data_IF_072213262608
#
_entry.id   IF_072213262608
#
_cell.length_a   1.000
_cell.length_b   1.000
_cell.length_c   1.000
_cell.angle_alpha   90.00
_cell.angle_beta   90.00
_cell.angle_gamma   90.00
#
_symmetry.space_group_name_H-M   'P 1'
#
loop_
_entity.id
_entity.type
_entity.pdbx_description
1 polymer ?
#
# COMPACT_ATOMS: atom_id res chain seq x y z
N UNK A 1 26.73 -4.25 18.58
CA UNK A 1 26.77 -5.67 17.26
C UNK A 1 25.88 -6.50 17.00
N UNK A 2 25.84 -6.55 15.48
CA UNK A 2 25.07 -7.51 14.66
C UNK A 2 23.27 -7.17 15.03
N UNK A 3 22.77 -5.89 13.49
CA UNK A 3 22.28 -6.92 12.75
C UNK A 3 22.46 -6.35 11.12
N UNK A 4 23.23 -6.80 10.67
CA UNK A 4 23.02 -6.52 9.19
C UNK A 4 22.62 -7.50 8.58
N UNK A 5 21.76 -7.39 7.15
CA UNK A 5 21.47 -7.70 6.20
C UNK A 5 19.76 -8.39 6.48
N UNK A 6 18.64 -7.80 6.52
CA UNK A 6 17.47 -8.53 5.91
C UNK A 6 17.40 -8.12 4.35
N UNK A 7 17.82 -9.57 3.81
CA UNK A 7 17.89 -9.40 2.50
C UNK A 7 16.21 -9.43 1.84
N UNK A 8 15.87 -9.09 0.91
CA UNK A 8 14.89 -8.67 0.23
C UNK A 8 13.85 -10.00 0.63
N UNK A 9 13.07 -10.15 1.21
CA UNK A 9 11.97 -10.97 1.06
C UNK A 9 10.82 -11.34 0.35
N UNK A 10 11.17 -11.84 -1.05
CA UNK A 10 9.92 -12.08 -1.51
C UNK A 10 10.32 -13.79 -1.44
N UNK A 11 9.95 -14.33 -0.37
CA UNK A 11 10.56 -16.15 -0.10
C UNK A 11 9.96 -16.87 -1.61
N UNK A 12 9.84 -18.11 -1.81
CA UNK A 12 9.37 -18.95 -3.19
C UNK A 12 7.74 -19.41 -2.52
N UNK A 13 7.68 -18.97 -1.26
CA UNK A 13 6.01 -19.51 -0.70
C UNK A 13 5.57 -18.07 0.19
N UNK A 14 6.08 -17.22 -0.34
CA UNK A 14 4.96 -15.85 -0.19
C UNK A 14 5.45 -14.78 1.06
N UNK A 15 4.85 -14.05 1.69
CA UNK A 15 5.03 -13.10 2.61
C UNK A 15 4.89 -13.28 3.67
N UNK A 16 6.27 -13.53 4.55
CA UNK A 16 6.05 -14.12 6.25
C UNK A 16 6.41 -12.60 7.03
N UNK A 17 5.13 -12.36 7.76
CA UNK A 17 5.10 -11.81 8.59
C UNK A 17 3.28 -10.96 8.60
N UNK A 18 3.11 -10.15 9.70
CA UNK A 18 2.07 -9.28 9.74
C UNK A 18 1.68 -8.18 8.59
N UNK A 19 1.04 -8.84 7.67
CA UNK A 19 0.85 -7.83 6.28
C UNK A 19 -0.46 -6.87 6.34
N UNK A 20 -0.19 -5.69 5.94
CA UNK A 20 -1.68 -4.86 6.11
C UNK A 20 -1.86 -4.77 4.72
N UNK A 21 -2.91 -4.50 3.89
CA UNK A 21 -3.75 -4.44 3.00
C UNK A 21 -4.31 -3.31 3.20
N UNK A 22 -4.12 -2.43 2.06
CA UNK A 22 -4.32 -0.62 2.01
C UNK A 22 -4.92 -0.85 0.91
N UNK A 23 -6.35 -1.00 0.75
CA UNK A 23 -7.54 -1.43 -0.28
C UNK A 23 -8.32 -0.39 -0.32
N UNK A 24 -9.25 0.54 -1.34
CA UNK A 24 -9.68 1.10 -1.26
C UNK A 24 -10.81 2.01 0.15
N UNK A 25 -10.87 2.52 0.33
CA UNK A 25 -11.79 3.74 1.45
C UNK A 25 -12.88 3.25 1.33
N UNK A 26 -14.12 3.02 2.23
CA UNK A 26 -15.36 2.23 1.99
C UNK A 26 -16.21 3.65 1.62
N UNK A 27 -15.87 4.91 1.49
CA UNK A 27 -16.09 6.70 1.03
C UNK A 27 -15.67 6.71 -0.52
N UNK A 28 -15.49 5.59 -1.13
CA UNK A 28 -14.56 5.80 -2.32
C UNK A 28 -16.18 6.09 -3.51
N UNK A 29 -17.28 6.45 -2.70
CA UNK A 29 -18.54 6.57 -3.58
C UNK A 29 -17.89 8.07 -5.02
N UNK A 30 -17.11 7.52 -6.09
CA UNK A 30 -17.38 8.21 -7.63
C UNK A 30 -17.75 9.58 -7.56
N UNK A 31 -16.95 10.63 -6.17
CA UNK A 31 -16.83 11.86 -6.75
C UNK A 31 -15.36 11.65 -6.95
N UNK A 32 -15.20 12.40 -8.15
CA UNK A 32 -14.11 12.81 -9.07
C UNK A 32 -12.86 12.74 -7.70
N UNK A 33 -12.04 12.75 -7.36
CA UNK A 33 -11.10 13.15 -6.54
C UNK A 33 -10.20 14.02 -7.95
N UNK A 34 -9.96 15.16 -8.03
CA UNK A 34 -9.72 15.54 -9.57
C UNK A 34 -7.99 14.83 -9.60
N UNK A 35 -8.11 13.82 -9.92
CA UNK A 35 -7.37 13.08 -10.38
C UNK A 35 -5.96 14.06 -11.22
N UNK A 36 -5.16 13.89 -10.50
CA UNK A 36 -3.71 14.97 -11.64
C UNK A 36 -4.38 16.17 -12.20
N UNK A 37 -4.69 16.87 -10.94
CA UNK A 37 -5.04 18.42 -11.19
C UNK A 37 -4.04 19.04 -10.40
N UNK A 38 -3.92 20.19 -11.26
CA UNK A 38 -2.68 21.26 -10.40
C UNK A 38 -3.98 22.50 -9.76
N UNK A 39 -3.92 22.27 -8.23
CA UNK A 39 -4.70 23.18 -7.45
C UNK A 39 -4.95 22.95 -6.16
N UNK A 40 -5.32 23.80 -5.07
CA UNK A 40 -5.61 23.55 -4.28
C UNK A 40 -6.77 22.25 -3.62
N UNK A 41 -7.43 22.50 -4.11
CA UNK A 41 -8.64 21.41 -3.90
C UNK A 41 -7.85 20.02 -4.12
N UNK A 42 -7.00 19.45 -5.25
CA UNK A 42 -6.60 18.01 -5.29
C UNK A 42 -5.34 17.74 -4.72
N UNK A 43 -4.67 19.10 -3.72
CA UNK A 43 -3.61 18.41 -2.79
C UNK A 43 -4.69 18.41 -1.75
N UNK A 44 -5.61 19.16 -1.12
CA UNK A 44 -6.60 18.79 0.02
C UNK A 44 -7.09 17.57 0.08
N UNK A 45 -7.26 17.05 -1.54
CA UNK A 45 -8.09 15.89 -1.59
C UNK A 45 -6.61 14.65 -1.06
N UNK A 46 -5.41 14.81 -1.73
CA UNK A 46 -4.19 14.01 -1.44
C UNK A 46 -4.46 13.67 -0.22
N UNK A 47 -4.07 14.98 0.68
CA UNK A 47 -4.26 15.01 2.15
C UNK A 47 -4.95 13.94 2.79
N UNK A 48 -6.32 14.78 2.51
CA UNK A 48 -7.32 13.38 3.12
C UNK A 48 -7.73 12.23 3.11
N UNK A 49 -7.00 12.11 1.68
CA UNK A 49 -6.90 10.11 1.60
C UNK A 49 -5.94 9.62 2.34
N UNK A 50 -5.01 10.78 2.33
CA UNK A 50 -3.51 10.06 3.37
C UNK A 50 -3.84 9.74 4.73
N UNK A 51 -4.36 11.32 5.34
CA UNK A 51 -4.68 10.80 6.32
C UNK A 51 -5.81 10.12 6.64
N UNK A 52 -6.94 9.77 6.00
CA UNK A 52 -7.50 8.58 6.48
C UNK A 52 -7.46 7.20 6.20
N UNK A 53 -6.31 7.11 5.21
CA UNK A 53 -5.70 5.96 5.28
C UNK A 53 -4.72 5.95 6.55
N UNK A 54 -3.91 6.62 6.99
CA UNK A 54 -3.14 6.77 8.31
C UNK A 54 -3.86 6.00 9.72
N UNK A 55 -5.22 6.25 9.69
CA UNK A 55 -6.29 6.07 10.98
C UNK A 55 -6.40 4.89 10.30
N UNK A 56 -7.30 4.34 9.43
CA UNK A 56 -7.20 2.63 9.18
C UNK A 56 -5.47 2.00 9.65
N UNK A 57 -4.48 2.22 9.21
CA UNK A 57 -3.34 1.80 8.98
C UNK A 57 -3.13 1.68 10.71
N UNK A 58 -3.23 2.57 11.08
CA UNK A 58 -2.63 2.95 12.89
C UNK A 58 -3.57 2.55 13.67
N UNK A 59 -4.78 2.00 13.18
CA UNK A 59 -5.99 1.01 13.65
C UNK A 59 -5.67 -0.88 13.95
N UNK A 60 -5.39 -0.85 12.87
CA UNK A 60 -5.21 -1.75 12.53
C UNK A 60 -3.67 -2.51 12.55
N UNK A 61 -2.85 -1.94 12.72
CA UNK A 61 -1.45 -1.53 13.50
C UNK A 61 -1.88 -2.14 15.16
N UNK A 62 -2.71 -0.87 15.37
CA UNK A 62 -2.63 -1.53 17.16
C UNK A 62 -3.16 -2.71 17.52
N UNK A 63 -4.67 -2.98 16.61
CA UNK A 63 -4.93 -4.25 16.53
C UNK A 63 -4.20 -5.69 16.83
N UNK A 64 -3.49 -5.39 15.86
CA UNK A 64 -2.76 -6.57 14.80
C UNK A 64 -1.09 -6.79 15.85
N UNK A 65 -0.92 -6.01 16.95
CA UNK A 65 -0.09 -5.67 17.48
C UNK A 65 1.80 -5.69 16.71
N UNK A 66 1.09 -4.90 15.60
CA UNK A 66 2.50 -3.92 15.02
C UNK A 66 2.31 -4.45 13.24
N UNK A 67 3.14 -3.70 12.47
CA UNK A 67 3.01 -3.95 11.43
C UNK A 67 4.70 -4.18 10.71
N UNK A 68 4.35 -5.02 9.79
CA UNK A 68 5.67 -5.79 9.12
C UNK A 68 5.97 -5.46 7.86
N UNK A 69 4.90 -5.28 7.06
CA UNK A 69 4.02 -5.20 5.41
C UNK A 69 3.06 -3.91 5.20
N UNK A 70 3.39 -3.01 4.81
CA UNK A 70 1.74 -2.22 3.99
C UNK A 70 1.73 -2.47 2.27
N UNK A 71 1.12 -3.18 2.32
CA UNK A 71 1.15 -3.08 0.87
C UNK A 71 -0.21 -2.59 -0.05
N UNK A 72 -0.01 -1.64 -0.59
CA UNK A 72 -0.79 -0.57 -1.68
C UNK A 72 -1.43 -1.63 -2.53
N UNK A 73 -2.85 -1.97 -2.84
CA UNK A 73 -3.43 -2.81 -3.77
C UNK A 73 -4.71 -1.68 -4.26
N UNK A 74 -4.81 -1.92 -5.90
CA UNK A 74 -5.86 -1.36 -6.59
C UNK A 74 -6.16 0.09 -6.52
N UNK A 75 -7.35 0.75 -7.09
CA UNK A 75 -7.44 1.99 -6.80
C UNK A 75 -7.11 2.84 -6.84
N UNK A 76 -6.59 4.57 -6.27
CA UNK A 76 -6.25 5.40 -6.24
C UNK A 76 -4.44 4.98 -5.70
N UNK A 77 -4.24 4.55 -4.40
CA UNK A 77 -3.29 4.06 -4.38
C UNK A 77 -2.14 3.48 -5.20
N UNK A 78 -2.90 2.57 -5.39
CA UNK A 78 -2.21 1.89 -6.55
C UNK A 78 -1.52 2.45 -8.05
N UNK A 79 -2.36 3.59 -8.24
CA UNK A 79 -1.92 4.49 -9.48
C UNK A 79 -1.14 5.59 -9.45
N UNK A 80 -1.42 6.30 -7.73
CA UNK A 80 -0.87 7.76 -7.88
C UNK A 80 0.61 7.82 -7.18
N UNK A 81 1.31 7.85 -7.61
CA UNK A 81 2.86 7.95 -6.80
C UNK A 81 2.85 9.21 -5.53
N UNK A 82 1.88 10.14 -6.12
CA UNK A 82 1.96 11.36 -5.18
C UNK A 82 1.53 10.96 -4.18
N UNK A 83 0.15 10.16 -4.01
CA UNK A 83 -0.92 9.53 -3.15
C UNK A 83 0.17 8.26 -1.80
N UNK A 84 0.43 7.38 -2.94
CA UNK A 84 1.80 6.83 -2.07
C UNK A 84 2.84 7.42 -1.54
N UNK A 85 3.20 8.69 -1.73
CA UNK A 85 4.67 9.70 -0.87
C UNK A 85 3.77 10.18 -0.11
N UNK A 86 2.52 10.63 -0.53
CA UNK A 86 1.74 11.36 1.09
C UNK A 86 1.35 10.02 2.11
N UNK A 87 0.69 9.56 1.99
CA UNK A 87 0.85 7.99 2.58
C UNK A 87 1.57 7.54 3.61
N UNK A 88 2.74 7.17 3.08
CA UNK A 88 3.78 6.64 3.15
C UNK A 88 4.78 7.99 4.59
N UNK A 89 4.81 9.23 3.63
CA UNK A 89 4.86 10.16 4.71
C UNK A 89 4.72 10.11 6.35
N UNK A 90 3.06 9.89 6.30
CA UNK A 90 2.35 10.04 7.49
C UNK A 90 2.68 8.55 8.34
N UNK A 91 3.22 7.52 7.80
CA UNK A 91 3.38 6.50 8.42
C UNK A 91 5.22 6.36 8.68
N UNK A 92 6.20 7.31 8.77
CA UNK A 92 7.00 7.73 9.21
C UNK A 92 7.12 6.92 10.51
N UNK A 93 6.65 7.34 11.80
CA UNK A 93 6.49 7.07 12.75
C UNK A 93 6.49 5.47 13.67
N UNK A 94 5.69 4.78 12.56
CA UNK A 94 5.88 3.25 12.19
C UNK A 94 7.22 2.70 11.52
N UNK A 95 7.92 3.75 11.08
CA UNK A 95 9.27 2.95 10.33
C UNK A 95 9.11 2.95 9.20
N UNK A 96 8.42 3.40 8.46
CA UNK A 96 7.91 3.51 7.09
C UNK A 96 9.09 4.33 6.28
N UNK A 97 9.97 3.77 5.29
CA UNK A 97 11.02 4.68 4.83
C UNK A 97 10.35 4.83 3.29
N UNK A 98 10.35 5.80 2.65
CA UNK A 98 9.91 5.73 1.45
C UNK A 98 10.92 5.69 0.00
N UNK A 99 11.38 5.12 -0.53
CA UNK A 99 12.47 4.89 -2.03
C UNK A 99 11.80 5.71 -2.75
N UNK A 100 11.80 7.56 -3.17
CA UNK A 100 11.33 7.76 -3.89
C UNK A 100 11.14 7.62 -5.23
N UNK A 101 12.54 7.38 -6.13
CA UNK A 101 12.55 6.95 -7.22
C UNK A 101 11.86 5.75 -7.93
N UNK A 102 11.63 4.62 -6.45
CA UNK A 102 11.02 3.67 -7.27
C UNK A 102 9.35 3.69 -7.07
N UNK A 103 9.34 4.62 -6.43
CA UNK A 103 7.92 5.07 -5.98
C UNK A 103 7.01 5.81 -7.19
N UNK A 104 8.20 6.55 -7.66
CA UNK A 104 8.32 7.46 -9.34
C UNK A 104 8.21 6.82 -10.32
N UNK A 105 8.95 5.59 -10.48
CA UNK A 105 8.44 4.34 -11.40
C UNK A 105 7.64 3.66 -11.11
N UNK A 106 6.40 3.61 -10.52
CA UNK A 106 5.84 2.69 -10.16
C UNK A 106 5.94 0.87 -10.25
N UNK A 107 7.10 1.19 -9.08
CA UNK A 107 8.17 -0.42 -8.53
C UNK A 107 7.04 -1.20 -7.75
N UNK A 108 7.15 -2.25 -7.60
CA UNK A 108 6.62 -2.74 -7.08
C UNK A 108 7.12 -2.74 -5.17
N UNK A 109 8.05 -2.56 -4.87
CA UNK A 109 8.75 -2.06 -3.97
C UNK A 109 8.91 -0.45 -4.22
N UNK A 110 8.27 0.01 -2.77
CA UNK A 110 8.62 1.55 -2.89
C UNK A 110 9.08 1.56 -1.77
N UNK A 111 9.73 0.71 -0.46
CA UNK A 111 9.99 1.13 0.64
C UNK A 111 11.79 1.31 0.60
N UNK A 112 12.53 1.65 1.15
CA UNK A 112 13.70 1.66 1.16
C UNK A 112 14.38 0.11 1.67
N UNK A 113 15.65 0.25 1.36
CA UNK A 113 16.29 -1.05 2.33
C UNK A 113 16.81 -0.89 4.02
N UNK A 114 16.38 0.26 4.41
CA UNK A 114 16.46 0.93 5.71
C UNK A 114 15.74 1.19 6.67
N UNK A 115 14.12 0.98 5.73
CA UNK A 115 13.12 0.48 6.06
C UNK A 115 12.37 -0.11 6.99
N UNK A 116 11.73 -0.48 8.57
CA UNK A 116 11.79 -1.22 8.83
C UNK A 116 9.87 -1.76 8.90
N UNK A 117 9.41 -0.82 7.71
CA UNK A 117 8.11 -1.37 7.92
C UNK A 117 8.46 -1.38 6.31
N UNK A 118 8.42 -3.04 5.20
CA UNK A 118 8.15 -2.80 4.15
C UNK A 118 7.22 -2.53 3.28
N UNK A 119 7.01 -1.44 2.54
CA UNK A 119 5.95 -0.99 1.93
C UNK A 119 6.47 -1.52 0.14
N UNK A 120 4.58 -1.96 -0.22
CA UNK A 120 4.55 -2.23 -1.69
C UNK A 120 3.45 -2.29 -2.58
N UNK A 121 3.48 -1.99 -3.84
CA UNK A 121 2.24 -2.15 -4.58
C UNK A 121 2.37 -3.27 -5.74
N UNK A 122 0.93 -4.05 -5.06
CA UNK A 122 1.01 -4.92 -5.71
C UNK A 122 -0.80 -4.90 -6.48
N UNK A 123 -0.57 -5.16 -7.80
CA UNK A 123 -1.52 -5.13 -8.96
C UNK A 123 -2.64 -6.29 -7.97
N UNK A 124 -4.08 -6.10 -7.80
CA UNK A 124 -4.74 -6.80 -8.10
C UNK A 124 -5.59 -7.38 -9.53
N UNK A 125 -5.72 -8.41 -9.75
CA UNK A 125 -6.34 -9.17 -10.66
C UNK A 125 -7.71 -9.82 -10.36
N UNK A 126 -8.75 -8.58 -10.22
CA UNK A 126 -10.02 -8.83 -9.54
C UNK A 126 -11.00 -10.36 -10.88
N UNK A 127 -10.50 -10.27 -12.04
CA UNK A 127 -10.98 -10.92 -12.77
C UNK A 127 -10.16 -12.45 -12.91
N UNK A 128 -9.29 -12.66 -12.92
CA UNK A 128 -8.74 -13.91 -12.39
C UNK A 128 -9.06 -14.44 -11.16
N UNK A 129 -9.16 -13.87 -10.25
CA UNK A 129 -9.33 -14.57 -9.07
C UNK A 129 -11.05 -14.92 -9.56
N UNK A 130 -11.71 -13.85 -9.97
CA UNK A 130 -13.43 -14.97 -10.33
C UNK A 130 -13.21 -15.57 -11.09
N UNK A 131 -12.95 -15.47 -12.07
CA UNK A 131 -12.15 -16.88 -13.27
C UNK A 131 -11.81 -17.96 -12.26
N UNK A 132 -11.33 -18.17 -11.61
CA UNK A 132 -10.61 -19.69 -10.33
C UNK A 132 -11.30 -19.70 -9.71
N UNK A 133 -11.93 -18.34 -9.11
CA UNK A 133 -13.23 -19.17 -8.14
C UNK A 133 -14.27 -19.91 -9.13
N UNK A 134 -14.78 -18.87 -9.72
CA UNK A 134 -15.65 -19.89 -10.77
C UNK A 134 -15.31 -21.46 -11.35
N UNK A 135 -13.98 -21.17 -11.66
CA UNK A 135 -13.82 -22.56 -12.16
C UNK A 135 -13.53 -23.60 -11.19
N UNK A 136 -13.08 -23.29 -10.13
CA UNK A 136 -13.21 -24.46 -8.88
C UNK A 136 -14.54 -24.49 -8.78
N UNK A 137 -15.56 -23.79 -8.92
CA UNK A 137 -17.07 -24.76 -8.68
C UNK A 137 -17.59 -25.50 -9.77
N UNK A 138 -16.77 -25.26 -10.95
CA UNK A 138 -17.69 -25.62 -11.94
C UNK A 138 -16.62 -27.21 -12.46
N UNK A 139 -15.26 -27.04 -12.35
CA UNK A 139 -14.28 -28.40 -12.74
C UNK A 139 -14.45 -28.99 -11.25
N UNK A 140 -15.15 -29.82 -11.03
CA UNK A 140 -14.80 -30.99 -9.67
C UNK A 140 -13.30 -31.61 -9.70
#
# INVERSE_FOLDING_TARGET
MRHARRKERRDDDGFRGRVWLAGALPHQRRRSYPAEGKGPAAIAAVDYFAHAMTRYVGAYTAICGGLDTLVVTAGIGGHSASVRAAMCGTLTWLGVELHEQANASNGPCMSTTDSVVAAWVIPTNEELMTAQHTLALIRP
#
